data_IF_887935293393
#
_entry.id   IF_887935293393
#
_cell.length_a   1.000
_cell.length_b   1.000
_cell.length_c   1.000
_cell.angle_alpha   90.00
_cell.angle_beta   90.00
_cell.angle_gamma   90.00
#
_symmetry.space_group_name_H-M   'P 1'
#
loop_
_entity.id
_entity.type
_entity.pdbx_description
1 polymer ?
#
# COMPACT_ATOMS: atom_id res chain seq x y z
N UNK A 1 22.05 -27.07 -7.51
CA UNK A 1 21.58 -26.19 -6.55
C UNK A 1 20.99 -24.48 -7.49
N UNK A 2 20.01 -24.17 -7.80
CA UNK A 2 19.26 -23.96 -8.64
C UNK A 2 18.26 -23.01 -7.64
N UNK A 3 18.16 -22.36 -6.82
CA UNK A 3 17.26 -22.01 -6.01
C UNK A 3 17.16 -20.89 -5.37
N UNK A 4 18.60 -20.36 -4.93
CA UNK A 4 18.51 -19.39 -4.26
C UNK A 4 18.57 -17.47 -5.22
N UNK A 5 18.97 -17.81 -6.51
CA UNK A 5 18.57 -16.46 -7.06
C UNK A 5 17.37 -15.96 -7.83
N UNK A 6 16.18 -16.66 -7.43
CA UNK A 6 14.91 -16.19 -7.59
C UNK A 6 14.00 -15.45 -6.84
N UNK A 7 14.45 -15.53 -5.56
CA UNK A 7 14.02 -15.08 -4.20
C UNK A 7 14.54 -12.77 -4.11
N UNK A 8 15.59 -13.01 -5.28
CA UNK A 8 15.79 -11.45 -5.31
C UNK A 8 14.99 -10.51 -6.12
N UNK A 9 14.05 -10.98 -6.68
CA UNK A 9 13.62 -10.67 -7.79
C UNK A 9 12.06 -10.21 -7.31
N UNK A 10 11.44 -9.92 -6.59
CA UNK A 10 10.05 -9.61 -6.26
C UNK A 10 10.00 -8.75 -4.97
N UNK A 11 11.62 -7.89 -4.66
CA UNK A 11 11.71 -6.83 -3.57
C UNK A 11 11.68 -5.66 -4.38
N UNK A 12 12.45 -5.03 -5.48
CA UNK A 12 12.37 -3.60 -5.73
C UNK A 12 11.46 -3.90 -7.17
N UNK A 13 10.53 -2.48 -6.81
CA UNK A 13 10.62 -1.18 -7.05
C UNK A 13 9.38 -0.89 -7.96
N UNK A 14 9.08 -0.12 -7.90
CA UNK A 14 8.23 0.88 -9.16
C UNK A 14 9.62 1.25 -9.87
N UNK A 15 9.31 1.18 -11.28
CA UNK A 15 10.86 1.66 -12.15
C UNK A 15 11.03 2.88 -12.68
N UNK A 16 10.62 3.53 -12.30
CA UNK A 16 10.44 5.24 -11.83
C UNK A 16 10.73 5.75 -10.45
N UNK A 17 11.13 7.13 -10.17
CA UNK A 17 11.49 7.81 -9.06
C UNK A 17 10.12 8.40 -8.68
N UNK A 18 9.40 8.57 -7.57
CA UNK A 18 8.42 8.85 -6.45
C UNK A 18 8.48 10.69 -7.10
N UNK A 19 9.83 11.18 -6.67
CA UNK A 19 9.78 12.79 -6.82
C UNK A 19 9.65 12.51 -8.44
N UNK A 20 10.27 12.10 -9.42
CA UNK A 20 10.19 12.39 -10.54
C UNK A 20 8.83 12.02 -11.25
N UNK A 21 7.91 11.24 -10.50
CA UNK A 21 6.25 11.09 -11.26
C UNK A 21 5.84 12.61 -10.66
N UNK A 22 5.87 12.84 -9.37
CA UNK A 22 5.19 14.26 -8.95
C UNK A 22 5.67 15.31 -10.04
N UNK A 23 7.30 15.37 -10.04
CA UNK A 23 7.41 16.71 -11.11
C UNK A 23 6.95 16.49 -12.27
N UNK A 24 6.24 15.27 -12.99
CA UNK A 24 5.96 14.85 -14.39
C UNK A 24 4.23 15.52 -14.05
N UNK A 25 3.45 14.99 -13.17
CA UNK A 25 2.33 15.66 -12.95
C UNK A 25 2.46 16.68 -12.59
N UNK A 26 3.11 17.29 -12.06
CA UNK A 26 2.85 18.81 -11.67
C UNK A 26 3.36 19.66 -13.43
N UNK A 27 4.14 19.00 -14.05
CA UNK A 27 4.45 19.56 -15.32
C UNK A 27 3.43 19.36 -16.33
N UNK A 28 2.17 18.03 -15.99
CA UNK A 28 1.51 18.23 -16.91
C UNK A 28 0.00 18.72 -16.45
N UNK A 29 -0.28 19.20 -15.12
CA UNK A 29 -1.01 20.04 -14.86
C UNK A 29 -0.50 21.96 -15.20
N UNK A 30 0.79 21.91 -15.35
CA UNK A 30 0.95 23.39 -16.18
C UNK A 30 1.31 23.58 -17.76
N UNK A 31 0.14 22.31 -17.78
CA UNK A 31 0.15 22.04 -19.90
C UNK A 31 1.01 21.23 -20.50
N UNK A 32 2.11 20.90 -20.07
CA UNK A 32 3.23 19.68 -20.46
C UNK A 32 2.26 18.62 -21.02
N UNK A 33 2.29 18.06 -22.52
CA UNK A 33 1.71 16.87 -22.74
C UNK A 33 2.59 15.81 -21.88
N UNK A 34 1.47 14.47 -21.35
CA UNK A 34 1.67 13.57 -20.87
C UNK A 34 2.96 12.76 -21.58
N UNK A 35 2.84 12.53 -22.86
CA UNK A 35 4.02 11.90 -23.65
C UNK A 35 5.02 12.68 -22.79
N UNK A 36 5.49 14.28 -23.43
CA UNK A 36 6.14 14.75 -22.96
C UNK A 36 7.06 14.89 -21.79
N UNK A 37 6.21 14.98 -20.67
CA UNK A 37 6.54 14.70 -19.15
C UNK A 37 6.93 13.40 -19.08
N UNK A 38 5.95 12.64 -19.42
CA UNK A 38 6.78 11.06 -19.12
C UNK A 38 8.03 10.84 -19.15
N UNK A 39 8.29 11.22 -20.79
CA UNK A 39 9.87 11.35 -21.88
C UNK A 39 11.03 11.94 -20.74
N UNK A 40 10.71 13.13 -20.30
CA UNK A 40 11.47 13.90 -19.76
C UNK A 40 12.19 13.59 -18.67
N UNK A 41 11.01 13.33 -17.38
CA UNK A 41 10.93 12.80 -16.11
C UNK A 41 11.40 11.42 -15.88
N UNK A 42 11.27 10.44 -17.26
CA UNK A 42 11.43 9.46 -17.02
C UNK A 42 10.15 8.11 -16.41
N UNK A 43 9.22 8.40 -16.58
CA UNK A 43 8.33 7.92 -15.58
C UNK A 43 7.66 7.15 -16.96
N UNK A 44 6.78 5.82 -16.99
CA UNK A 44 5.81 5.37 -18.18
C UNK A 44 4.87 5.94 -18.23
N UNK A 45 4.39 6.36 -19.35
CA UNK A 45 3.44 7.20 -20.01
C UNK A 45 2.13 6.65 -19.56
N UNK A 46 1.88 5.51 -19.39
CA UNK A 46 0.47 5.31 -18.56
C UNK A 46 0.10 4.93 -17.50
N UNK A 47 1.12 4.86 -16.61
CA UNK A 47 1.50 5.50 -15.07
C UNK A 47 0.78 6.91 -14.64
N UNK A 48 1.55 7.73 -16.07
CA UNK A 48 1.35 9.21 -15.81
C UNK A 48 0.15 9.84 -16.35
N UNK A 49 -0.67 8.64 -17.22
CA UNK A 49 -1.90 9.03 -17.73
C UNK A 49 -2.67 8.88 -16.26
N UNK A 50 -3.02 7.72 -15.89
CA UNK A 50 -3.74 7.10 -14.97
C UNK A 50 -4.06 8.35 -13.95
N UNK A 51 -2.70 8.50 -13.15
CA UNK A 51 -2.99 9.60 -12.33
C UNK A 51 -3.43 10.83 -13.03
N UNK A 52 -2.97 11.34 -14.11
CA UNK A 52 -3.75 12.66 -14.53
C UNK A 52 -5.30 12.57 -15.52
N UNK A 53 -6.06 11.58 -15.49
CA UNK A 53 -6.88 11.22 -15.44
C UNK A 53 -7.50 11.07 -13.91
N UNK A 54 -7.41 10.98 -12.96
CA UNK A 54 -7.71 10.63 -11.42
C UNK A 54 -7.99 9.08 -11.29
N UNK A 55 -7.50 8.18 -12.29
CA UNK A 55 -7.81 6.89 -11.81
C UNK A 55 -7.19 6.12 -10.60
N UNK A 56 -6.08 7.10 -10.94
CA UNK A 56 -5.01 7.02 -9.07
C UNK A 56 -4.55 8.07 -8.80
N UNK A 57 -4.66 8.00 -7.72
CA UNK A 57 -4.30 8.84 -6.49
C UNK A 57 -2.64 9.62 -6.97
N UNK A 58 -2.34 10.47 -7.37
CA UNK A 58 -1.00 10.96 -7.18
C UNK A 58 0.29 10.30 -6.42
N UNK A 59 -0.61 10.02 -4.82
CA UNK A 59 -0.10 9.56 -3.66
C UNK A 59 -0.22 8.23 -3.46
N UNK A 60 -0.92 7.45 -4.12
CA UNK A 60 -0.88 6.15 -3.97
C UNK A 60 0.65 5.21 -4.17
N UNK A 61 0.36 4.81 -2.75
CA UNK A 61 1.48 3.57 -2.70
C UNK A 61 1.44 2.32 -3.28
N UNK A 62 1.95 1.81 -4.15
CA UNK A 62 1.87 0.29 -4.11
C UNK A 62 2.02 -0.45 -3.41
N UNK A 63 1.03 -0.60 -2.25
CA UNK A 63 1.01 -1.47 -1.58
C UNK A 63 0.12 -2.69 -1.83
N UNK A 64 0.54 -3.89 -1.37
CA UNK A 64 -0.68 -4.87 -1.42
C UNK A 64 -2.05 -4.34 -0.99
N UNK A 65 -3.19 -4.80 -1.47
CA UNK A 65 -4.41 -4.78 -1.05
C UNK A 65 -4.76 -5.21 0.15
N UNK A 66 -4.87 -3.94 1.14
CA UNK A 66 -4.33 -3.83 2.55
C UNK A 66 -6.29 -5.24 2.91
N UNK A 67 -5.90 -5.72 4.02
CA UNK A 67 -6.82 -7.10 4.14
C UNK A 67 -8.03 -5.64 4.78
N UNK A 68 -7.92 -4.82 5.38
CA UNK A 68 -9.10 -3.87 6.03
C UNK A 68 -8.98 -2.55 5.51
N UNK A 69 -9.79 -2.11 5.74
CA UNK A 69 -10.30 -0.68 5.46
C UNK A 69 -9.28 0.33 6.39
N UNK A 70 -9.04 1.47 6.34
CA UNK A 70 -8.59 2.85 7.08
C UNK A 70 -9.63 2.45 8.57
N UNK A 71 -10.94 2.48 8.14
CA UNK A 71 -11.73 2.51 8.88
C UNK A 71 -11.87 1.92 9.82
N UNK A 72 -11.71 0.27 9.49
CA UNK A 72 -11.92 -1.00 9.95
C UNK A 72 -10.56 -1.19 10.86
N UNK A 73 -9.30 -0.53 10.53
CA UNK A 73 -7.71 -0.38 10.98
C UNK A 73 -7.63 -0.23 12.43
N UNK A 74 -8.66 1.45 12.10
CA UNK A 74 -9.00 2.40 13.11
C UNK A 74 -9.53 2.42 14.29
N UNK A 75 -10.30 1.34 14.33
CA UNK A 75 -11.24 0.85 15.17
C UNK A 75 -10.53 -0.63 15.64
N UNK A 76 -9.50 -0.92 14.89
CA UNK A 76 -8.21 -1.97 15.82
C UNK A 76 -7.61 -1.43 16.37
N UNK A 77 -7.44 0.12 16.13
CA UNK A 77 -6.05 0.52 16.65
C UNK A 77 -6.46 1.35 17.93
N UNK A 78 -7.69 1.97 17.99
CA UNK A 78 -8.43 2.09 19.03
C UNK A 78 -8.80 1.75 20.32
N UNK A 79 -9.05 0.17 19.83
CA UNK A 79 -9.05 -1.23 20.97
C UNK A 79 -8.06 -0.92 21.87
N UNK A 80 -7.15 -1.33 20.62
CA UNK A 80 -5.68 -1.22 21.41
C UNK A 80 -4.91 -0.52 22.33
N UNK A 81 -5.38 0.37 21.70
CA UNK A 81 -4.68 2.15 22.55
C UNK A 81 -5.86 1.83 24.00
N UNK A 82 -6.76 2.02 23.77
CA UNK A 82 -7.81 2.03 24.98
C UNK A 82 -7.78 0.88 26.21
N UNK A 83 -7.30 -0.28 25.88
CA UNK A 83 -6.87 -1.60 26.15
C UNK A 83 -5.73 -1.35 27.22
N UNK A 84 -4.68 -0.79 25.89
CA UNK A 84 -3.11 -0.26 27.06
C UNK A 84 -3.29 0.51 27.80
N UNK A 85 -4.48 1.59 28.22
CA UNK A 85 -4.42 2.79 28.79
C UNK A 85 -5.24 2.56 29.87
N UNK A 86 -5.96 1.23 30.22
CA UNK A 86 -6.79 0.46 31.26
C UNK A 86 -5.60 -0.54 31.98
N UNK A 87 -4.44 -0.38 31.44
CA UNK A 87 -3.09 -1.40 32.01
C UNK A 87 -3.71 -3.08 31.42
N UNK A 88 -4.40 -2.94 30.42
CA UNK A 88 -4.75 -4.35 29.86
C UNK A 88 -3.94 -4.16 28.46
N UNK A 89 -2.40 -4.52 28.70
CA UNK A 89 -1.71 -3.90 27.33
C UNK A 89 -1.37 -5.49 26.39
N UNK A 90 -1.74 -5.71 25.34
CA UNK A 90 -1.57 -6.77 24.62
C UNK A 90 -0.29 -7.37 23.82
N UNK A 91 -0.02 -8.91 23.92
CA UNK A 91 1.67 -9.06 23.25
C UNK A 91 1.10 -9.04 21.97
N UNK A 92 2.07 -9.09 21.22
CA UNK A 92 1.82 -9.15 19.41
C UNK A 92 1.03 -10.46 19.26
N UNK A 93 0.83 -11.55 19.60
CA UNK A 93 0.26 -12.89 19.43
C UNK A 93 -1.10 -12.70 19.76
N UNK A 94 -1.50 -11.65 20.96
CA UNK A 94 -3.08 -11.17 21.23
C UNK A 94 -3.57 -10.24 20.12
N UNK A 95 -2.75 -9.40 19.98
CA UNK A 95 -3.12 -8.92 18.59
C UNK A 95 -3.12 -9.28 17.27
N UNK A 96 -2.32 -10.43 16.98
CA UNK A 96 -2.47 -10.92 15.99
C UNK A 96 -4.15 -11.94 15.76
N UNK A 97 -4.40 -12.67 17.04
CA UNK A 97 -5.36 -13.04 17.04
C UNK A 97 -6.53 -12.21 17.36
N UNK A 98 -6.60 -11.04 17.97
CA UNK A 98 -8.10 -9.94 17.66
C UNK A 98 -7.86 -9.74 16.62
N UNK A 99 -6.79 -9.12 15.63
CA UNK A 99 -7.05 -8.97 13.69
C UNK A 99 -7.54 -10.15 13.33
N UNK A 100 -7.04 -11.00 13.63
CA UNK A 100 -7.59 -12.68 12.81
C UNK A 100 -9.14 -12.54 13.33
N UNK A 101 -9.68 -12.41 14.32
CA UNK A 101 -10.94 -12.72 14.99
C UNK A 101 -11.94 -11.74 14.05
N UNK A 102 -11.07 -10.30 14.18
CA UNK A 102 -11.87 -9.35 13.36
C UNK A 102 -12.21 -9.75 11.99
N UNK A 103 -11.09 -9.54 11.09
CA UNK A 103 -11.07 -10.34 10.11
C UNK A 103 -12.45 -11.27 9.13
N UNK A 104 -12.43 -12.47 10.34
CA UNK A 104 -13.41 -13.53 10.71
C UNK A 104 -14.75 -12.79 10.52
N UNK A 105 -15.03 -11.70 11.57
CA UNK A 105 -16.46 -11.29 11.88
C UNK A 105 -16.90 -10.56 10.58
N UNK A 106 -15.92 -9.97 9.91
CA UNK A 106 -16.13 -9.33 8.43
C UNK A 106 -16.56 -10.22 7.57
N UNK A 107 -16.06 -11.76 7.59
CA UNK A 107 -15.88 -12.40 6.60
C UNK A 107 -15.17 -11.81 5.67
N UNK A 108 -13.68 -11.50 5.66
CA UNK A 108 -12.98 -11.27 5.00
C UNK A 108 -11.97 -12.28 4.98
N UNK A 109 -11.20 -12.54 3.25
CA UNK A 109 -10.47 -13.96 2.81
C UNK A 109 -9.11 -14.06 3.91
N UNK A 110 -9.36 -14.58 4.99
CA UNK A 110 -8.40 -15.53 5.45
C UNK A 110 -7.75 -16.38 5.38
N UNK A 111 -6.34 -16.81 5.11
CA UNK A 111 -5.50 -17.71 5.03
C UNK A 111 -6.00 -18.76 6.86
N UNK A 112 -5.86 -20.03 6.38
CA UNK A 112 -5.99 -21.06 7.64
C UNK A 112 -4.77 -20.78 7.91
N UNK A 113 -4.57 -20.78 9.78
CA UNK A 113 -3.31 -20.30 10.37
C UNK A 113 -3.05 -22.43 10.51
N UNK A 114 -1.80 -22.13 9.78
CA UNK A 114 -1.13 -23.64 9.83
C UNK A 114 -0.46 -23.23 11.62
N UNK A 115 -0.87 -23.98 12.61
CA UNK A 115 -0.71 -23.76 13.94
C UNK A 115 0.75 -24.93 14.21
#
# INVERSE_FOLDING_TARGET
MSGILKLKQFIDKQPYDRNNLQRAYAATLSGMSVYRAARVYQVPESTLRDRTRQNVSIDCHYEANTLFTEDEERKSVDHIVYMADIRYGHSLMDIQYMAWDYAMSLHKPVKAKNI
#
